data_IF_421366781342
#
_entry.id   IF_421366781342
#
_cell.length_a   1.000
_cell.length_b   1.000
_cell.length_c   1.000
_cell.angle_alpha   90.00
_cell.angle_beta   90.00
_cell.angle_gamma   90.00
#
_symmetry.space_group_name_H-M   'P 1'
#
loop_
_entity.id
_entity.type
_entity.pdbx_description
1 polymer ?
#
# COMPACT_ATOMS: atom_id res chain seq x y z
N UNK A 1 -21.83 30.45 -11.18
CA UNK A 1 -20.93 29.85 -10.13
C UNK A 1 -19.93 29.24 -10.93
N UNK A 2 -18.99 29.74 -11.05
CA UNK A 2 -17.36 29.03 -11.79
C UNK A 2 -17.50 27.46 -11.50
N UNK A 3 -17.80 26.14 -12.23
CA UNK A 3 -17.36 24.95 -11.48
C UNK A 3 -15.82 24.88 -12.00
N UNK A 4 -14.57 24.74 -11.30
CA UNK A 4 -13.28 24.56 -11.15
C UNK A 4 -12.76 23.60 -10.66
N UNK A 5 -13.55 22.68 -9.59
CA UNK A 5 -13.40 21.38 -9.09
C UNK A 5 -14.25 20.30 -9.72
N UNK A 6 -13.59 18.74 -10.35
CA UNK A 6 -14.45 17.82 -10.94
C UNK A 6 -13.61 16.63 -9.91
N UNK A 7 -14.62 16.30 -9.37
CA UNK A 7 -14.75 14.89 -9.03
C UNK A 7 -15.36 13.88 -9.46
N UNK A 8 -14.96 12.95 -10.29
CA UNK A 8 -15.33 11.66 -10.61
C UNK A 8 -15.37 10.48 -10.15
N UNK A 9 -16.39 9.58 -9.71
CA UNK A 9 -16.17 8.40 -8.68
C UNK A 9 -16.32 7.06 -10.20
N UNK A 10 -15.97 5.65 -9.39
CA UNK A 10 -16.28 4.99 -10.76
C UNK A 10 -16.00 5.10 -11.98
N UNK A 11 -15.08 5.72 -11.94
CA UNK A 11 -13.77 5.80 -13.61
C UNK A 11 -12.80 4.80 -14.01
N UNK A 12 -13.89 4.16 -15.11
CA UNK A 12 -13.57 3.17 -16.14
C UNK A 12 -13.65 2.85 -17.78
N UNK A 13 -12.97 2.65 -18.33
CA UNK A 13 -12.66 3.01 -19.68
C UNK A 13 -14.04 3.20 -20.91
N UNK A 14 -15.43 2.28 -20.44
CA UNK A 14 -16.42 2.53 -20.85
C UNK A 14 -16.91 3.91 -20.74
N UNK A 15 -17.19 4.51 -18.86
CA UNK A 15 -17.49 5.56 -18.77
C UNK A 15 -16.79 6.47 -19.52
N UNK A 16 -15.51 6.98 -19.57
CA UNK A 16 -14.86 7.61 -20.09
C UNK A 16 -14.61 8.15 -21.55
N UNK A 17 -14.92 7.40 -22.18
CA UNK A 17 -14.82 7.64 -23.47
C UNK A 17 -16.38 8.70 -23.93
N UNK A 18 -17.15 8.12 -22.89
CA UNK A 18 -18.85 8.99 -22.85
C UNK A 18 -18.32 10.11 -22.57
N UNK A 19 -17.95 10.39 -21.53
CA UNK A 19 -18.11 11.58 -20.73
C UNK A 19 -16.97 13.12 -21.67
N UNK A 20 -15.63 12.37 -22.53
CA UNK A 20 -15.16 13.05 -23.05
C UNK A 20 -15.31 13.26 -24.41
N UNK A 21 -16.39 12.61 -24.73
CA UNK A 21 -17.05 12.67 -26.29
C UNK A 21 -18.17 13.21 -26.08
N UNK A 22 -18.52 13.40 -25.20
CA UNK A 22 -19.70 14.17 -24.91
C UNK A 22 -20.20 15.55 -25.92
N UNK A 23 -21.59 15.58 -26.72
CA UNK A 23 -21.80 16.72 -27.19
C UNK A 23 -22.64 17.86 -26.35
N UNK A 24 -23.08 17.40 -25.22
CA UNK A 24 -23.88 18.56 -24.26
C UNK A 24 -23.46 19.63 -24.49
N UNK A 25 -24.25 20.56 -23.75
CA UNK A 25 -23.85 21.83 -23.33
C UNK A 25 -22.86 21.89 -22.17
N UNK A 26 -22.73 21.08 -21.31
CA UNK A 26 -21.62 21.25 -20.58
C UNK A 26 -20.45 21.23 -21.25
N UNK A 27 -19.95 20.75 -22.34
CA UNK A 27 -18.63 20.50 -22.68
C UNK A 27 -17.69 21.52 -22.68
N UNK A 28 -17.86 23.59 -22.99
CA UNK A 28 -17.05 24.54 -22.42
C UNK A 28 -17.34 24.50 -21.40
N UNK A 29 -17.83 24.27 -20.35
CA UNK A 29 -17.56 24.21 -19.05
C UNK A 29 -16.31 23.48 -18.43
N UNK A 30 -16.77 22.14 -19.16
CA UNK A 30 -15.93 21.08 -18.58
C UNK A 30 -14.15 21.65 -18.91
N UNK A 31 -14.41 22.13 -20.23
CA UNK A 31 -12.99 22.08 -21.14
C UNK A 31 -12.29 23.61 -20.28
N UNK A 32 -13.07 24.28 -20.41
CA UNK A 32 -12.36 25.93 -19.70
C UNK A 32 -12.32 26.26 -18.89
N UNK A 33 -13.24 25.72 -17.78
CA UNK A 33 -13.63 25.88 -16.19
C UNK A 33 -12.78 24.94 -15.09
N UNK A 34 -12.72 24.07 -15.61
CA UNK A 34 -11.52 22.72 -14.93
C UNK A 34 -10.77 22.83 -14.21
N UNK A 35 -10.05 23.36 -13.46
CA UNK A 35 -8.46 23.42 -13.35
C UNK A 35 -7.65 22.27 -12.40
N UNK A 36 -9.03 21.47 -11.51
CA UNK A 36 -8.63 20.91 -10.77
C UNK A 36 -9.61 19.21 -10.90
N UNK A 37 -8.97 18.25 -11.40
CA UNK A 37 -9.46 17.00 -11.56
C UNK A 37 -9.17 15.94 -10.85
N UNK A 38 -9.88 15.49 -10.02
CA UNK A 38 -9.85 14.11 -8.84
C UNK A 38 -10.54 12.58 -10.01
N UNK A 39 -9.94 11.51 -10.21
CA UNK A 39 -10.61 10.20 -10.22
C UNK A 39 -10.46 9.45 -9.32
N UNK A 40 -11.23 9.05 -8.92
CA UNK A 40 -11.66 8.19 -7.85
C UNK A 40 -11.18 6.56 -8.58
N UNK A 41 -10.82 5.65 -8.47
CA UNK A 41 -11.47 4.24 -9.08
C UNK A 41 -12.03 3.26 -8.05
N UNK A 42 -13.09 3.20 -8.13
CA UNK A 42 -13.88 2.01 -7.38
C UNK A 42 -13.66 0.38 -7.80
N UNK A 43 -13.35 0.45 -9.19
CA UNK A 43 -13.84 -0.30 -9.99
C UNK A 43 -13.17 -2.35 -9.32
N UNK A 44 -13.96 -2.87 -8.79
CA UNK A 44 -12.81 -4.16 -8.43
C UNK A 44 -12.57 -5.31 -9.51
N UNK A 45 -13.11 -4.69 -10.79
CA UNK A 45 -13.60 -5.99 -11.88
C UNK A 45 -12.39 -5.71 -12.29
N UNK A 46 -11.34 -6.85 -12.62
CA UNK A 46 -10.16 -6.99 -13.27
C UNK A 46 -10.35 -6.33 -14.28
N UNK A 47 -9.25 -5.73 -15.05
CA UNK A 47 -9.55 -4.81 -16.42
C UNK A 47 -9.30 -5.77 -17.44
N UNK A 48 -9.81 -5.76 -18.58
CA UNK A 48 -10.01 -6.70 -19.87
C UNK A 48 -9.02 -5.91 -20.81
N UNK A 49 -8.68 -4.86 -21.08
CA UNK A 49 -8.00 -4.20 -21.93
C UNK A 49 -6.33 -3.43 -21.28
N UNK A 50 -5.90 -3.60 -22.65
CA UNK A 50 -3.95 -3.47 -22.03
C UNK A 50 -3.78 -1.86 -21.71
N UNK A 51 -2.64 -1.88 -20.89
CA UNK A 51 -2.04 -1.08 -20.15
C UNK A 51 -1.98 0.42 -20.81
N UNK A 52 -1.60 -0.34 -22.53
CA UNK A 52 -1.00 0.66 -23.15
C UNK A 52 -2.25 1.48 -23.80
N UNK A 53 -3.54 0.66 -24.17
CA UNK A 53 -4.86 1.07 -24.70
C UNK A 53 -5.04 2.03 -23.44
N UNK A 54 -5.09 2.02 -22.18
CA UNK A 54 -6.00 2.85 -21.23
C UNK A 54 -5.02 4.04 -21.46
N UNK A 55 -4.03 3.77 -21.36
CA UNK A 55 -2.74 5.24 -21.42
C UNK A 55 -3.21 5.86 -22.70
N UNK A 56 -3.57 5.45 -23.98
CA UNK A 56 -3.61 6.19 -25.16
C UNK A 56 -5.01 6.51 -24.87
N UNK A 57 -6.09 5.89 -24.87
CA UNK A 57 -7.49 6.03 -24.84
C UNK A 57 -8.21 7.36 -23.74
N UNK A 58 -7.48 7.08 -23.03
CA UNK A 58 -8.49 7.52 -21.30
C UNK A 58 -7.17 8.44 -20.98
N UNK A 59 -5.89 8.46 -20.29
CA UNK A 59 -5.38 9.50 -19.66
C UNK A 59 -5.06 10.53 -20.92
N UNK A 60 -4.30 10.12 -21.76
CA UNK A 60 -4.02 11.06 -22.73
C UNK A 60 -4.79 12.27 -23.31
N UNK A 61 -6.64 11.51 -23.57
CA UNK A 61 -7.71 11.97 -24.03
C UNK A 61 -7.97 13.35 -22.47
N UNK A 62 -7.73 13.11 -20.97
CA UNK A 62 -7.94 13.99 -20.52
C UNK A 62 -7.22 15.01 -20.35
N UNK A 63 -5.92 14.83 -20.62
CA UNK A 63 -5.12 16.02 -20.99
C UNK A 63 -5.29 17.05 -22.22
N UNK A 64 -6.00 16.15 -23.15
CA UNK A 64 -6.41 17.74 -24.24
C UNK A 64 -7.87 17.40 -23.94
N UNK A 65 -8.21 17.49 -23.42
CA UNK A 65 -9.82 17.56 -23.25
C UNK A 65 -10.09 19.26 -22.02
N UNK A 66 -9.11 19.07 -20.96
CA UNK A 66 -9.26 19.98 -20.07
C UNK A 66 -8.04 21.01 -20.83
N UNK A 67 -8.42 22.19 -21.19
CA UNK A 67 -7.43 23.54 -21.50
C UNK A 67 -6.78 23.64 -20.40
N UNK A 68 -7.28 23.98 -19.47
CA UNK A 68 -7.24 24.54 -18.05
C UNK A 68 -6.64 24.06 -16.72
N UNK A 69 -6.42 22.49 -16.79
CA UNK A 69 -6.01 21.53 -16.01
C UNK A 69 -4.91 22.04 -15.18
N UNK A 70 -4.96 22.25 -13.78
CA UNK A 70 -3.35 22.81 -13.37
C UNK A 70 -3.42 21.04 -12.29
N UNK A 71 -3.90 20.80 -11.54
CA UNK A 71 -3.88 19.79 -10.96
C UNK A 71 -4.92 18.21 -11.29
N UNK A 72 -4.01 16.86 -11.81
CA UNK A 72 -4.55 15.97 -11.67
C UNK A 72 -4.70 14.76 -10.67
N UNK A 73 -5.23 14.24 -10.22
CA UNK A 73 -5.38 13.21 -9.43
C UNK A 73 -6.15 11.69 -9.81
N UNK A 74 -4.92 10.93 -10.10
CA UNK A 74 -6.04 9.55 -10.66
C UNK A 74 -5.49 8.87 -9.13
N UNK A 75 -7.07 8.51 -8.30
CA UNK A 75 -6.87 7.53 -7.00
C UNK A 75 -7.12 6.78 -7.24
N UNK A 76 -6.61 5.83 -6.22
CA UNK A 76 -7.26 4.40 -6.23
C UNK A 76 -7.39 4.43 -4.56
N UNK A 77 -8.49 3.88 -3.90
CA UNK A 77 -8.92 3.96 -3.06
C UNK A 77 -8.66 2.12 -2.02
N UNK A 78 -8.21 1.29 -3.08
CA UNK A 78 -7.66 0.07 -2.32
C UNK A 78 -5.77 -0.10 -2.70
N UNK A 79 -4.87 -0.50 -1.75
CA UNK A 79 -4.21 -0.38 -2.39
C UNK A 79 -3.24 -2.20 -2.75
N UNK A 80 -4.91 -2.67 -2.82
CA UNK A 80 -4.53 -4.44 -3.50
C UNK A 80 -5.64 -4.83 -4.66
N UNK A 81 -6.13 -3.63 -5.23
CA UNK A 81 -6.49 -3.60 -6.72
C UNK A 81 -5.51 -3.37 -8.07
N UNK A 82 -5.56 -4.36 -8.86
CA UNK A 82 -4.55 -4.00 -10.16
C UNK A 82 -5.32 -3.38 -10.81
N UNK A 83 -5.59 -2.15 -10.42
CA UNK A 83 -5.91 -1.15 -11.87
C UNK A 83 -4.77 -0.71 -12.20
N UNK A 84 -5.14 -0.40 -13.63
CA UNK A 84 -3.71 0.27 -14.57
C UNK A 84 -3.60 1.55 -14.24
N UNK A 85 -1.71 1.07 -14.06
CA UNK A 85 -0.85 2.39 -13.96
C UNK A 85 -0.73 2.31 -15.26
N UNK A 86 -0.45 3.73 -15.37
CA UNK A 86 0.01 4.81 -16.83
C UNK A 86 1.05 3.82 -17.16
N UNK A 87 0.87 3.43 -18.20
CA UNK A 87 2.45 3.37 -18.87
C UNK A 87 2.41 3.78 -20.58
N UNK A 88 3.84 4.40 -20.20
CA UNK A 88 4.33 5.18 -21.23
C UNK A 88 5.59 4.82 -22.09
N UNK A 89 6.16 3.50 -21.83
CA UNK A 89 6.95 2.71 -22.51
C UNK A 89 6.03 2.56 -24.16
N UNK A 90 7.15 2.50 -25.17
CA UNK A 90 7.01 2.66 -26.52
C UNK A 90 6.05 3.84 -26.43
N UNK A 91 5.43 4.57 -26.14
CA UNK A 91 4.70 5.41 -26.45
C UNK A 91 5.40 6.87 -26.78
N UNK A 92 5.06 7.99 -27.92
CA UNK A 92 5.93 8.99 -28.17
C UNK A 92 5.90 10.23 -26.94
N UNK A 93 6.78 11.05 -27.04
CA UNK A 93 6.92 11.74 -25.94
C UNK A 93 5.84 13.16 -25.40
N UNK A 94 4.93 13.26 -26.92
CA UNK A 94 3.96 13.87 -27.04
C UNK A 94 2.34 13.36 -26.49
N UNK A 95 2.38 12.10 -25.82
CA UNK A 95 1.33 11.10 -25.23
C UNK A 95 1.67 11.72 -24.07
N UNK A 96 0.41 11.85 -23.76
CA UNK A 96 0.39 12.09 -21.94
C UNK A 96 1.34 13.81 -21.87
N UNK A 97 0.94 14.51 -22.67
CA UNK A 97 2.33 15.58 -22.02
C UNK A 97 0.82 17.40 -21.92
N UNK A 98 1.69 17.83 -21.13
CA UNK A 98 0.78 19.21 -21.02
C UNK A 98 2.30 20.26 -20.34
N UNK A 99 1.76 21.70 -21.25
CA UNK A 99 2.59 23.09 -20.55
C UNK A 99 1.52 23.58 -19.49
N UNK A 100 0.55 23.08 -18.71
CA UNK A 100 -0.23 23.81 -17.88
C UNK A 100 -0.13 23.12 -16.47
N UNK A 101 -0.08 21.97 -16.54
CA UNK A 101 -0.25 20.91 -15.42
C UNK A 101 1.20 20.95 -14.19
N UNK A 102 0.63 21.32 -13.03
CA UNK A 102 1.52 21.53 -12.05
C UNK A 102 1.49 21.09 -10.53
N UNK A 103 0.22 19.86 -10.87
CA UNK A 103 0.61 19.06 -10.00
C UNK A 103 -0.37 17.56 -10.34
N UNK A 104 0.38 16.22 -10.28
CA UNK A 104 0.04 14.81 -10.45
C UNK A 104 0.15 14.12 -9.37
N UNK A 105 -0.87 13.58 -9.09
CA UNK A 105 -1.27 11.84 -8.64
C UNK A 105 -1.39 11.61 -9.18
N UNK A 106 -0.42 10.11 -9.49
CA UNK A 106 -1.01 8.89 -10.69
C UNK A 106 -0.02 7.95 -9.45
N UNK A 107 -0.95 6.68 -10.22
CA UNK A 107 -0.36 5.04 -10.26
C UNK A 107 0.16 5.18 -11.34
N UNK A 108 1.95 4.00 -11.82
CA UNK A 108 2.59 3.92 -13.16
C UNK A 108 2.54 2.77 -13.10
N UNK A 109 2.72 1.81 -14.12
CA UNK A 109 2.96 0.29 -14.06
C UNK A 109 4.70 0.33 -13.71
N UNK A 110 5.50 0.64 -14.26
CA UNK A 110 6.87 0.56 -13.92
C UNK A 110 7.42 2.04 -13.49
N UNK A 111 9.13 1.86 -12.86
CA UNK A 111 9.66 2.79 -12.48
C UNK A 111 10.21 3.68 -13.96
N UNK A 112 10.29 3.15 -15.17
CA UNK A 112 10.81 3.79 -16.06
C UNK A 112 9.56 4.77 -16.61
N UNK A 113 8.07 4.71 -16.53
CA UNK A 113 6.96 5.06 -16.48
C UNK A 113 7.08 6.41 -15.75
N UNK A 114 7.55 6.43 -14.62
CA UNK A 114 7.80 7.66 -13.52
C UNK A 114 8.82 8.49 -13.76
N UNK A 115 10.25 7.88 -14.64
CA UNK A 115 10.65 8.42 -15.31
C UNK A 115 10.46 9.44 -16.84
N UNK A 116 9.78 8.58 -17.38
CA UNK A 116 8.95 8.86 -18.59
C UNK A 116 8.14 10.38 -18.31
N UNK A 117 7.25 9.86 -16.85
CA UNK A 117 6.94 11.36 -16.27
C UNK A 117 7.16 12.85 -16.28
N UNK A 118 9.07 12.51 -16.21
CA UNK A 118 10.01 13.02 -16.09
C UNK A 118 11.17 13.61 -17.00
N UNK A 119 10.66 13.27 -18.02
CA UNK A 119 11.36 13.56 -19.47
C UNK A 119 11.24 14.94 -20.15
N UNK A 120 10.42 15.69 -19.56
CA UNK A 120 9.85 17.36 -20.11
C UNK A 120 9.17 16.99 -21.03
N UNK A 121 8.11 16.08 -20.80
CA UNK A 121 6.79 16.30 -20.88
C UNK A 121 5.49 16.86 -20.69
N UNK A 122 5.99 17.04 -18.90
CA UNK A 122 5.35 17.60 -18.02
C UNK A 122 5.90 19.20 -17.72
N UNK A 123 6.20 20.25 -18.39
CA UNK A 123 6.83 21.07 -18.10
C UNK A 123 6.99 21.88 -16.62
N UNK A 124 5.98 21.65 -16.78
CA UNK A 124 4.94 22.98 -15.08
C UNK A 124 4.96 22.47 -14.11
N UNK A 125 5.33 20.80 -13.91
CA UNK A 125 4.97 20.06 -12.86
C UNK A 125 5.88 20.70 -11.95
N UNK A 126 4.85 20.65 -10.55
CA UNK A 126 6.37 21.55 -9.35
C UNK A 126 5.66 20.60 -8.29
N UNK A 127 4.67 19.19 -8.26
CA UNK A 127 4.33 18.32 -7.69
C UNK A 127 3.81 16.73 -8.03
N UNK A 128 4.67 15.69 -7.50
CA UNK A 128 4.74 14.66 -8.47
C UNK A 128 4.63 13.73 -7.22
N UNK A 129 3.29 13.00 -6.82
CA UNK A 129 3.24 11.64 -6.61
C UNK A 129 2.72 10.58 -7.53
N UNK A 130 3.68 9.53 -7.11
CA UNK A 130 3.98 8.63 -7.98
C UNK A 130 3.48 7.24 -6.87
N UNK A 131 3.04 6.37 -7.72
CA UNK A 131 2.54 4.75 -6.70
C UNK A 131 3.21 4.15 -7.89
N UNK A 132 4.05 2.88 -7.87
CA UNK A 132 4.73 2.29 -8.66
C UNK A 132 4.01 0.37 -8.32
N UNK A 133 3.66 -0.34 -9.35
CA UNK A 133 2.95 -1.55 -9.21
C UNK A 133 3.90 -2.22 -9.80
N UNK A 134 4.96 -1.85 -10.69
CA UNK A 134 5.14 -3.34 -11.15
C UNK A 134 7.07 -3.11 -11.55
N UNK A 135 7.58 -4.29 -10.96
CA UNK A 135 9.10 -4.16 -11.04
C UNK A 135 9.41 -4.62 -12.44
N UNK A 136 9.29 -4.47 -13.52
CA UNK A 136 9.87 -4.90 -14.86
C UNK A 136 11.13 -5.15 -14.86
N UNK A 137 12.37 -6.07 -14.98
CA UNK A 137 13.75 -5.82 -15.08
C UNK A 137 14.08 -4.90 -16.12
N UNK A 138 13.53 -3.53 -16.05
CA UNK A 138 14.09 -2.64 -16.76
C UNK A 138 15.07 -2.65 -17.42
N UNK A 139 15.39 -2.62 -18.71
CA UNK A 139 16.50 -2.70 -19.47
C UNK A 139 16.52 -1.34 -19.71
N UNK A 140 17.65 -0.20 -19.14
CA UNK A 140 18.03 0.58 -18.94
C UNK A 140 17.87 1.91 -18.53
N UNK A 141 19.10 2.68 -18.09
CA UNK A 141 19.59 3.86 -17.50
C UNK A 141 19.13 4.67 -18.57
N UNK A 142 17.57 5.87 -18.71
CA UNK A 142 17.12 6.86 -19.44
C UNK A 142 18.44 7.91 -19.11
N UNK A 143 19.33 7.30 -20.43
CA UNK A 143 20.17 9.09 -20.41
C UNK A 143 19.89 9.84 -20.61
N UNK A 144 19.19 10.53 -20.86
CA UNK A 144 18.57 11.85 -21.45
C UNK A 144 17.72 13.17 -20.73
N UNK A 145 18.58 13.30 -19.25
CA UNK A 145 17.52 14.32 -18.44
C UNK A 145 18.74 14.99 -17.95
N UNK A 146 19.39 15.97 -18.90
CA UNK A 146 19.99 16.41 -17.91
C UNK A 146 19.56 17.94 -18.20
N UNK A 147 19.13 18.40 -16.55
CA UNK A 147 18.90 19.27 -16.02
C UNK A 147 17.64 20.03 -16.22
N UNK A 148 16.50 19.62 -15.94
CA UNK A 148 14.69 20.03 -16.23
C UNK A 148 13.39 19.60 -15.45
N UNK A 149 13.84 19.97 -13.76
CA UNK A 149 13.22 19.71 -12.86
C UNK A 149 12.80 20.98 -12.01
N UNK A 150 11.76 21.94 -12.25
CA UNK A 150 11.05 23.17 -11.24
C UNK A 150 10.30 21.95 -10.21
N UNK A 151 10.62 20.50 -10.04
CA UNK A 151 9.83 19.83 -9.09
C UNK A 151 10.51 20.42 -7.70
N UNK A 152 9.61 20.78 -6.91
CA UNK A 152 9.90 21.30 -5.88
C UNK A 152 8.98 19.62 -4.23
N UNK A 153 7.97 18.98 -4.93
CA UNK A 153 7.72 18.11 -4.34
C UNK A 153 7.46 17.04 -4.99
N UNK A 154 8.33 15.93 -4.55
CA UNK A 154 7.96 14.48 -4.99
C UNK A 154 7.94 13.51 -4.09
N UNK A 155 6.79 12.40 -3.98
CA UNK A 155 6.42 11.38 -3.60
C UNK A 155 6.63 10.10 -4.62
N UNK A 156 7.38 9.32 -4.32
CA UNK A 156 7.38 7.69 -4.48
C UNK A 156 7.23 6.95 -3.87
N UNK A 157 5.80 5.88 -4.03
CA UNK A 157 5.88 4.89 -3.08
C UNK A 157 5.72 3.77 -4.02
N UNK A 158 6.93 2.75 -3.44
CA UNK A 158 6.80 1.18 -4.49
C UNK A 158 5.94 0.58 -3.59
N UNK A 159 4.87 -0.36 -4.39
CA UNK A 159 4.15 -1.38 -3.68
C UNK A 159 4.75 -2.76 -3.37
N UNK A 160 6.31 -2.54 -4.61
CA UNK A 160 6.70 -3.97 -4.55
C UNK A 160 8.03 -4.05 -4.16
N UNK A 161 8.51 -4.84 -4.07
CA UNK A 161 9.79 -4.82 -4.29
C UNK A 161 11.12 -4.54 -4.99
N UNK A 162 11.56 -3.56 -4.72
CA UNK A 162 12.25 -2.84 -5.66
C UNK A 162 13.79 -3.52 -5.79
N UNK A 163 14.46 -4.23 -7.04
CA UNK A 163 15.84 -4.57 -7.05
C UNK A 163 16.87 -3.37 -6.79
N UNK A 164 16.60 -2.30 -7.33
CA UNK A 164 17.55 -1.73 -8.45
C UNK A 164 17.77 0.40 -7.62
N UNK A 165 17.93 0.14 -6.31
CA UNK A 165 17.55 0.91 -5.44
C UNK A 165 18.54 1.97 -6.10
N UNK A 166 19.59 1.98 -6.92
CA UNK A 166 20.61 3.42 -7.68
C UNK A 166 20.27 3.46 -8.53
N UNK A 167 19.33 3.20 -9.25
CA UNK A 167 18.14 4.01 -10.16
C UNK A 167 17.18 5.04 -9.62
N UNK A 168 16.99 4.47 -8.26
CA UNK A 168 16.28 5.70 -7.98
C UNK A 168 17.05 7.05 -7.19
N UNK A 169 18.45 6.45 -6.72
CA UNK A 169 19.65 7.22 -6.32
C UNK A 169 19.97 7.91 -7.54
N UNK A 170 20.00 7.54 -8.45
CA UNK A 170 20.10 8.25 -9.30
C UNK A 170 19.38 9.41 -10.12
N UNK A 171 18.23 8.93 -10.20
CA UNK A 171 16.81 9.76 -10.64
C UNK A 171 16.89 11.11 -9.67
N UNK A 172 17.56 10.65 -7.88
CA UNK A 172 16.65 11.41 -6.65
C UNK A 172 17.98 12.71 -6.94
N UNK A 173 19.44 12.39 -7.00
CA UNK A 173 20.92 13.12 -7.42
C UNK A 173 20.44 14.24 -8.30
N UNK A 174 19.36 14.05 -9.49
CA UNK A 174 18.61 14.98 -10.65
C UNK A 174 18.26 15.75 -10.16
N UNK A 175 17.25 16.17 -9.22
CA UNK A 175 16.55 16.43 -8.16
C UNK A 175 16.87 17.66 -7.23
N UNK A 176 18.29 18.02 -7.73
CA UNK A 176 18.62 19.19 -6.68
C UNK A 176 17.89 20.38 -6.30
N UNK A 177 16.84 20.50 -6.53
CA UNK A 177 15.54 21.81 -6.35
C UNK A 177 14.55 21.31 -5.54
N UNK A 178 14.35 19.73 -4.96
CA UNK A 178 13.48 19.75 -4.19
C UNK A 178 13.57 19.93 -2.32
N UNK A 179 12.01 20.89 -2.57
CA UNK A 179 12.18 21.25 -0.84
C UNK A 179 11.23 20.08 0.04
N UNK A 180 10.31 19.44 -0.85
CA UNK A 180 9.96 18.20 0.01
C UNK A 180 9.95 16.63 -0.60
N UNK A 181 10.65 15.56 0.04
CA UNK A 181 10.86 14.28 -0.67
C UNK A 181 9.92 13.41 0.55
N UNK A 182 9.37 12.81 0.06
CA UNK A 182 8.59 11.46 0.41
C UNK A 182 8.83 10.00 0.26
N UNK A 183 9.48 9.16 0.37
CA UNK A 183 9.47 7.92 0.25
C UNK A 183 9.05 6.93 0.68
N UNK A 184 8.87 5.76 0.17
CA UNK A 184 8.02 4.67 0.74
C UNK A 184 8.13 3.70 -0.60
N UNK A 185 9.62 2.82 0.55
CA UNK A 185 10.39 1.97 -0.35
C UNK A 185 10.55 0.70 0.18
N UNK A 186 10.75 -0.75 -0.71
CA UNK A 186 10.94 -2.31 -0.32
C UNK A 186 11.83 -2.16 -1.19
N UNK A 187 13.10 -3.08 -0.75
CA UNK A 187 14.34 -3.12 -1.63
C UNK A 187 14.44 -4.66 -1.60
N UNK A 188 14.03 -5.61 -2.48
CA UNK A 188 14.84 -6.82 -2.60
C UNK A 188 16.87 -7.11 -2.58
N UNK A 189 16.78 -8.01 -2.34
CA UNK A 189 18.05 -8.37 -3.24
C UNK A 189 19.54 -7.55 -3.30
N UNK A 190 19.83 -7.55 -1.77
CA UNK A 190 20.83 -6.63 -1.67
C UNK A 190 21.41 -7.09 -0.53
N UNK A 191 22.88 -6.85 -0.45
CA UNK A 191 23.94 -7.83 0.86
C UNK A 191 24.13 -6.86 1.96
N UNK A 192 23.26 -5.17 1.32
CA UNK A 192 23.66 -4.78 2.68
C UNK A 192 22.47 -3.44 2.88
N UNK A 193 22.14 -3.58 4.28
CA UNK A 193 20.90 -2.51 4.67
C UNK A 193 21.54 -1.25 4.42
N UNK A 194 20.01 -0.47 3.54
CA UNK A 194 20.17 1.09 3.72
C UNK A 194 19.89 1.45 5.02
N UNK A 195 21.33 2.06 6.01
CA UNK A 195 21.38 2.58 6.37
C UNK A 195 21.48 3.88 6.88
N UNK A 196 21.44 4.73 7.71
CA UNK A 196 21.97 6.27 7.97
C UNK A 196 22.85 6.82 7.24
N UNK A 197 24.02 5.61 6.97
CA UNK A 197 25.33 6.35 6.50
C UNK A 197 24.79 6.20 5.03
N UNK A 198 23.83 5.41 4.03
CA UNK A 198 23.25 5.37 3.01
C UNK A 198 22.41 6.95 2.85
N UNK A 199 21.72 6.62 3.68
CA UNK A 199 20.97 7.73 3.21
C UNK A 199 21.28 9.20 3.58
N UNK A 200 22.36 9.22 4.01
CA UNK A 200 23.14 10.92 4.21
C UNK A 200 23.66 10.80 2.99
N UNK A 201 24.57 9.83 2.21
CA UNK A 201 24.96 9.93 1.10
C UNK A 201 24.12 9.93 -0.36
N UNK A 202 23.54 8.90 -0.08
CA UNK A 202 23.05 9.17 -1.51
C UNK A 202 21.74 10.07 -1.76
N UNK A 203 20.87 10.48 -0.52
CA UNK A 203 20.15 11.57 -0.53
C UNK A 203 20.13 12.76 0.02
N UNK A 204 20.93 13.13 0.98
CA UNK A 204 20.40 14.30 1.71
C UNK A 204 22.18 15.20 0.78
N UNK A 205 23.00 14.33 1.03
CA UNK A 205 24.03 15.18 0.41
C UNK A 205 24.32 15.68 -0.52
N UNK A 206 22.94 15.21 -1.47
CA UNK A 206 23.22 15.41 -2.62
C UNK A 206 21.24 16.67 -3.03
N UNK A 207 20.62 17.02 -2.09
CA UNK A 207 19.53 17.47 -2.11
C UNK A 207 19.93 18.74 -0.78
N UNK A 208 20.73 19.54 -1.09
CA UNK A 208 21.07 21.08 -0.29
C UNK A 208 19.35 21.86 -0.02
N UNK A 209 18.17 21.52 -0.88
CA UNK A 209 17.12 22.34 -0.59
C UNK A 209 16.46 21.45 0.50
N UNK A 210 16.27 20.82 0.48
CA UNK A 210 15.43 19.35 1.00
C UNK A 210 15.16 20.04 2.81
N UNK A 211 13.82 20.55 2.73
CA UNK A 211 13.44 20.96 4.32
C UNK A 211 12.38 20.15 4.50
N UNK A 212 12.04 19.30 3.98
CA UNK A 212 11.40 18.28 4.75
C UNK A 212 11.64 16.56 3.84
N UNK A 213 11.93 15.75 5.13
CA UNK A 213 12.17 14.53 4.31
C UNK A 213 11.21 13.31 4.96
N UNK A 214 10.15 12.77 4.98
CA UNK A 214 9.72 11.68 5.42
C UNK A 214 9.72 10.55 4.56
N UNK A 215 10.37 8.98 5.17
CA UNK A 215 10.45 7.74 4.75
C UNK A 215 10.07 6.58 5.65
N UNK A 216 9.83 5.89 4.66
CA UNK A 216 10.26 4.02 4.92
C UNK A 216 10.78 3.90 4.12
N UNK A 217 12.21 3.15 4.39
CA UNK A 217 12.96 1.91 3.61
C UNK A 217 12.89 0.71 4.16
N UNK A 218 12.27 -0.47 3.77
CA UNK A 218 12.47 -1.70 4.05
C UNK A 218 13.66 -2.12 2.70
N UNK A 219 14.76 -2.78 3.35
CA UNK A 219 16.00 -4.08 3.17
C UNK A 219 16.03 -5.05 3.16
N UNK A 220 15.56 -5.97 2.10
CA UNK A 220 15.22 -7.25 2.15
C UNK A 220 17.34 -7.94 2.05
N UNK A 221 18.18 -8.49 3.09
CA UNK A 221 19.16 -8.22 2.91
C UNK A 221 19.71 -10.12 3.47
N UNK A 222 20.21 -10.34 2.48
CA UNK A 222 20.77 -12.01 2.57
C UNK A 222 21.30 -12.48 3.82
N UNK A 223 21.78 -12.47 4.48
CA UNK A 223 22.41 -12.66 6.04
C UNK A 223 23.66 -13.80 6.14
N UNK A 224 23.27 -14.64 5.19
CA UNK A 224 23.91 -15.59 4.80
C UNK A 224 25.33 -15.27 4.60
N UNK A 225 26.45 -16.29 5.55
CA UNK A 225 27.83 -16.14 6.38
C UNK A 225 28.27 -15.09 7.19
N UNK A 226 27.30 -13.80 7.76
CA UNK A 226 26.91 -13.07 8.68
C UNK A 226 27.29 -13.74 10.05
N UNK A 227 28.51 -13.30 11.20
CA UNK A 227 28.49 -13.93 12.39
C UNK A 227 27.81 -13.49 13.04
N UNK A 228 27.01 -12.32 13.21
CA UNK A 228 26.00 -11.53 13.41
C UNK A 228 24.65 -11.33 13.18
N UNK A 229 23.93 -10.91 14.19
CA UNK A 229 22.81 -10.69 14.01
C UNK A 229 22.55 -9.37 14.16
N UNK A 230 21.86 -9.09 13.28
CA UNK A 230 21.97 -7.43 13.13
C UNK A 230 20.36 -7.43 13.90
N UNK A 231 20.60 -6.29 15.06
CA UNK A 231 19.75 -5.87 15.54
C UNK A 231 18.61 -4.41 15.17
N UNK A 232 17.34 -3.61 15.44
CA UNK A 232 17.23 -2.45 15.33
C UNK A 232 18.08 -1.22 15.69
N UNK A 233 18.48 -1.78 17.15
CA UNK A 233 19.84 -0.80 17.43
C UNK A 233 20.64 -0.18 16.94
N UNK A 234 21.38 -1.67 15.93
CA UNK A 234 22.90 -1.40 15.28
C UNK A 234 22.32 -0.64 14.23
N UNK A 235 21.23 -0.54 13.68
CA UNK A 235 20.73 0.28 12.27
C UNK A 235 20.25 1.75 12.83
N UNK A 236 19.84 1.73 14.02
CA UNK A 236 19.16 3.02 14.23
C UNK A 236 20.33 3.79 15.05
N UNK A 237 21.94 3.67 15.34
CA UNK A 237 22.58 4.49 15.72
C UNK A 237 23.24 4.43 14.63
N UNK A 238 22.80 4.30 13.45
CA UNK A 238 23.70 4.60 12.53
C UNK A 238 23.12 6.28 11.56
N UNK A 239 22.00 6.85 12.12
CA UNK A 239 21.15 7.81 12.29
C UNK A 239 21.53 8.81 13.10
N UNK A 240 22.74 9.50 13.16
CA UNK A 240 23.09 10.61 13.50
C UNK A 240 22.41 11.83 13.59
N UNK A 241 21.47 12.10 14.83
CA UNK A 241 20.93 13.39 14.66
C UNK A 241 19.36 13.39 13.94
N UNK A 242 18.82 12.39 13.81
CA UNK A 242 17.72 12.09 12.89
C UNK A 242 16.49 11.50 13.92
N UNK A 243 15.21 11.58 13.39
CA UNK A 243 14.18 11.27 14.27
C UNK A 243 13.82 9.85 13.55
N UNK A 244 14.38 9.14 13.61
CA UNK A 244 14.26 8.09 13.11
C UNK A 244 14.17 6.36 13.74
N UNK A 245 13.43 5.64 14.00
CA UNK A 245 13.19 4.14 13.97
C UNK A 245 13.45 3.01 12.74
N UNK A 246 13.78 1.90 13.28
CA UNK A 246 13.88 1.21 12.70
C UNK A 246 12.98 -0.46 13.13
N UNK A 247 12.85 -1.35 12.31
CA UNK A 247 11.94 -2.47 12.63
C UNK A 247 13.04 -3.63 11.56
N UNK A 248 13.71 -4.81 12.33
CA UNK A 248 14.14 -6.00 11.81
C UNK A 248 13.79 -7.37 12.23
N UNK A 249 13.04 -7.57 11.55
CA UNK A 249 12.09 -8.95 11.18
C UNK A 249 13.14 -10.36 10.60
N UNK A 250 13.40 -11.15 10.99
CA UNK A 250 14.33 -12.16 10.10
C UNK A 250 13.25 -13.26 9.42
N UNK A 251 13.01 -13.58 8.59
CA UNK A 251 12.06 -14.03 7.65
C UNK A 251 12.57 -15.95 7.87
N UNK A 252 13.55 -16.23 6.92
CA UNK A 252 13.87 -17.60 7.30
C UNK A 252 15.39 -17.74 7.81
N UNK A 253 16.04 -17.11 8.80
CA UNK A 253 17.09 -17.68 9.67
C UNK A 253 18.05 -16.48 8.72
N UNK A 254 18.20 -16.86 7.26
CA UNK A 254 19.56 -16.12 6.50
C UNK A 254 18.81 -14.94 5.86
N UNK A 255 17.25 -14.51 5.87
CA UNK A 255 17.15 -13.43 5.07
C UNK A 255 16.43 -12.56 6.37
N UNK A 256 16.89 -11.13 5.79
CA UNK A 256 16.11 -10.28 6.89
C UNK A 256 15.81 -8.78 6.66
N UNK A 257 14.74 -8.85 6.95
CA UNK A 257 13.53 -7.72 6.55
C UNK A 257 14.05 -6.30 7.64
N UNK A 258 14.81 -5.65 6.97
CA UNK A 258 15.27 -4.09 7.69
C UNK A 258 14.53 -3.23 7.30
N UNK A 259 13.14 -2.21 8.23
CA UNK A 259 12.98 -1.45 8.05
C UNK A 259 13.28 -0.04 8.63
N UNK A 260 13.46 1.00 7.80
CA UNK A 260 14.08 2.25 8.46
C UNK A 260 12.59 3.22 8.25
N UNK A 261 12.39 3.94 8.78
CA UNK A 261 11.42 5.08 9.01
C UNK A 261 12.11 6.62 9.60
N UNK A 262 11.12 7.93 8.94
CA UNK A 262 11.33 8.83 10.00
C UNK A 262 10.06 8.85 11.01
N UNK A 263 10.02 9.66 11.67
CA UNK A 263 9.05 9.66 12.68
C UNK A 263 8.45 11.36 12.96
N UNK A 264 7.24 11.95 13.41
CA UNK A 264 6.25 10.33 12.89
C UNK A 264 5.69 9.68 11.97
N UNK A 265 5.51 8.41 11.97
CA UNK A 265 5.09 7.63 10.92
C UNK A 265 3.94 8.10 9.87
N UNK A 266 4.29 8.94 8.93
CA UNK A 266 2.88 9.06 8.11
C UNK A 266 2.43 8.73 6.93
N UNK A 267 2.82 7.71 6.95
CA UNK A 267 2.07 6.31 5.45
C UNK A 267 0.67 6.04 6.29
N UNK A 268 0.03 5.64 5.58
CA UNK A 268 -1.15 4.91 5.85
C UNK A 268 -1.28 3.40 5.89
N UNK A 269 -0.05 3.16 5.32
CA UNK A 269 -0.21 1.45 5.42
C UNK A 269 1.20 1.44 6.02
N UNK A 270 1.45 0.03 6.24
CA UNK A 270 2.91 -0.66 6.71
C UNK A 270 2.64 -2.25 6.59
N UNK A 271 3.69 -3.02 6.10
CA UNK A 271 4.08 -4.30 5.82
C UNK A 271 4.62 -5.32 6.18
N UNK A 272 4.71 -6.53 5.87
CA UNK A 272 5.42 -7.43 6.25
C UNK A 272 6.17 -7.45 7.64
N UNK A 273 5.16 -7.06 9.09
CA UNK A 273 5.60 -6.71 10.11
C UNK A 273 5.46 -8.29 10.34
N UNK A 274 6.57 -8.37 11.34
CA UNK A 274 6.50 -9.54 12.34
C UNK A 274 6.50 -9.82 13.67
N UNK A 275 6.79 -10.63 14.41
CA UNK A 275 6.63 -10.48 15.77
C UNK A 275 7.10 -8.72 16.85
N UNK A 276 7.96 -8.18 15.63
CA UNK A 276 8.78 -7.01 16.77
C UNK A 276 8.26 -5.40 16.04
N UNK A 277 8.20 -4.85 16.35
CA UNK A 277 8.08 -3.37 16.34
C UNK A 277 8.34 -2.22 17.36
N UNK A 278 8.83 -1.00 17.04
CA UNK A 278 8.73 -0.15 17.85
C UNK A 278 7.50 -0.05 19.01
N UNK A 279 7.49 0.42 20.47
CA UNK A 279 6.48 0.62 21.16
C UNK A 279 6.09 2.33 20.80
N UNK A 280 5.44 2.39 19.48
CA UNK A 280 5.16 3.97 19.28
C UNK A 280 3.93 3.82 19.04
N UNK A 281 2.91 4.42 18.65
CA UNK A 281 1.52 4.99 18.42
C UNK A 281 1.67 5.38 16.74
N UNK A 282 1.26 4.60 15.59
CA UNK A 282 1.15 4.40 13.81
C UNK A 282 -0.06 5.15 13.80
N UNK A 283 -0.54 6.87 14.48
CA UNK A 283 -1.58 7.32 14.16
C UNK A 283 -1.95 7.37 12.88
N UNK A 284 -1.36 6.69 11.80
CA UNK A 284 -1.73 7.26 9.91
C UNK A 284 -1.92 6.04 9.76
N UNK A 285 -1.28 4.95 10.49
CA UNK A 285 -1.87 3.62 9.35
C UNK A 285 -3.14 2.58 9.46
N UNK A 286 -3.84 2.69 8.37
CA UNK A 286 -5.00 1.85 8.67
C UNK A 286 -4.85 0.37 7.64
N UNK A 287 -3.97 0.49 7.18
CA UNK A 287 -3.97 -0.85 6.61
C UNK A 287 -2.53 -1.58 7.10
N UNK A 288 -2.58 -2.59 8.21
CA UNK A 288 -1.50 -3.62 8.27
C UNK A 288 -1.38 -4.68 7.60
N UNK A 289 -0.14 -5.32 7.14
CA UNK A 289 0.22 -6.18 6.40
C UNK A 289 0.97 -7.21 7.89
N UNK A 290 0.49 -8.10 8.35
CA UNK A 290 1.60 -8.82 9.19
C UNK A 290 1.96 -10.25 8.68
N UNK A 291 3.34 -10.71 8.79
CA UNK A 291 3.98 -12.38 8.46
C UNK A 291 4.06 -12.84 9.62
N UNK A 292 3.29 -14.39 9.97
CA UNK A 292 3.50 -14.54 11.01
C UNK A 292 4.90 -15.40 10.71
N UNK A 293 6.01 -15.12 10.98
CA UNK A 293 7.13 -15.76 11.46
C UNK A 293 7.18 -17.05 12.22
N UNK A 294 6.85 -16.47 13.21
CA UNK A 294 6.47 -17.24 14.92
C UNK A 294 5.38 -17.16 15.18
N UNK A 295 4.46 -18.33 15.48
CA UNK A 295 3.15 -17.75 16.20
C UNK A 295 2.74 -16.87 16.63
N UNK A 296 1.88 -15.56 16.71
CA UNK A 296 1.45 -14.48 17.27
C UNK A 296 0.67 -14.85 18.99
N UNK A 297 0.68 -14.11 19.88
CA UNK A 297 -0.03 -14.26 21.14
C UNK A 297 -0.62 -13.26 21.32
N UNK A 298 -1.83 -13.58 22.00
CA UNK A 298 -2.76 -12.71 22.67
C UNK A 298 -2.37 -11.24 22.42
N UNK A 299 -1.29 -11.04 23.60
CA UNK A 299 -0.84 -9.81 23.63
C UNK A 299 -0.44 -9.56 22.79
N UNK A 300 0.11 -9.79 21.54
CA UNK A 300 0.56 -9.04 20.54
C UNK A 300 -0.30 -8.66 19.62
N UNK A 301 -1.57 -9.16 19.43
CA UNK A 301 -2.55 -8.50 18.97
C UNK A 301 -3.40 -7.16 19.99
N UNK A 302 -3.09 -7.35 21.68
CA UNK A 302 -3.61 -5.95 22.75
C UNK A 302 -2.35 -4.85 22.12
N UNK A 303 -1.03 -5.57 21.50
CA UNK A 303 -0.33 -4.27 21.35
C UNK A 303 -0.49 -3.78 20.06
N UNK A 304 -1.03 -4.17 18.83
CA UNK A 304 -1.87 -3.68 17.22
C UNK A 304 -2.53 -3.01 18.01
N UNK A 305 -3.37 -3.30 18.84
CA UNK A 305 -4.54 -2.25 19.01
C UNK A 305 -4.24 -1.02 19.69
N UNK A 306 -3.33 -1.23 20.65
CA UNK A 306 -2.73 0.12 21.43
C UNK A 306 -2.26 0.57 20.11
N UNK A 307 -1.30 0.42 19.28
CA UNK A 307 -0.01 0.95 18.69
C UNK A 307 -0.59 1.21 17.50
N UNK A 308 -2.07 1.14 16.62
CA UNK A 308 -2.73 1.53 15.66
C UNK A 308 -3.89 1.60 15.83
N UNK A 309 -4.50 2.85 16.37
CA UNK A 309 -5.61 3.17 16.83
C UNK A 309 -6.75 3.28 15.39
N UNK A 310 -5.95 3.97 14.11
CA UNK A 310 -7.38 3.48 13.57
C UNK A 310 -7.17 2.46 12.21
N UNK A 311 -6.63 1.78 12.31
CA UNK A 311 -6.69 0.10 11.69
C UNK A 311 -8.01 0.18 11.09
N UNK A 312 -8.10 -0.07 9.97
CA UNK A 312 -8.89 -0.39 9.31
C UNK A 312 -9.27 -2.10 8.73
N UNK A 313 -8.26 -2.30 8.14
CA UNK A 313 -7.66 -3.18 7.76
C UNK A 313 -6.48 -4.19 7.77
N UNK A 314 -6.80 -5.24 8.55
CA UNK A 314 -5.56 -6.37 9.06
C UNK A 314 -6.03 -7.02 7.99
N UNK A 315 -4.42 -8.11 7.76
CA UNK A 315 -3.94 -9.24 6.40
C UNK A 315 -2.67 -9.37 7.67
N UNK A 316 -3.07 -11.17 7.79
CA UNK A 316 -2.24 -11.80 8.21
C UNK A 316 -2.21 -13.42 7.58
N UNK A 317 -0.84 -13.54 7.47
CA UNK A 317 -0.21 -14.43 6.46
C UNK A 317 0.71 -15.22 6.88
N UNK A 318 0.72 -16.24 6.88
CA UNK A 318 1.92 -17.28 7.45
C UNK A 318 2.47 -18.15 6.10
N UNK A 319 3.59 -17.68 5.30
CA UNK A 319 4.53 -18.34 4.48
C UNK A 319 5.03 -19.89 4.14
N UNK A 320 5.07 -20.15 6.08
CA UNK A 320 5.00 -21.66 6.17
C UNK A 320 3.83 -22.60 6.26
N UNK A 321 2.50 -21.77 6.27
CA UNK A 321 1.56 -22.77 6.37
C UNK A 321 1.31 -23.16 4.98
N UNK A 322 1.67 -24.15 4.45
CA UNK A 322 1.06 -25.17 3.50
C UNK A 322 0.03 -25.61 4.49
N UNK A 323 -1.43 -25.28 3.73
CA UNK A 323 -2.69 -25.68 4.14
C UNK A 323 -2.55 -26.88 5.43
N UNK A 324 -1.26 -27.78 5.50
CA UNK A 324 -2.02 -29.12 5.87
C UNK A 324 -1.07 -29.38 7.37
N UNK A 325 -0.27 -28.11 8.13
CA UNK A 325 0.31 -28.20 9.03
C UNK A 325 -0.36 -28.39 10.18
N UNK A 326 -1.30 -29.10 10.58
CA UNK A 326 -2.45 -28.42 11.33
C UNK A 326 -2.49 -29.12 12.88
N UNK A 327 -0.61 -29.01 13.53
CA UNK A 327 0.28 -29.93 14.52
C UNK A 327 0.28 -28.88 15.70
N UNK A 328 0.38 -27.63 15.43
CA UNK A 328 0.95 -26.59 16.65
C UNK A 328 -0.20 -25.87 16.79
N UNK A 329 -0.87 -26.81 17.98
CA UNK A 329 -1.96 -25.77 19.32
C UNK A 329 -0.99 -24.77 19.60
N UNK A 330 -1.15 -23.22 19.74
CA UNK A 330 -1.05 -22.67 20.20
C UNK A 330 -1.36 -22.91 21.83
N UNK A 331 -0.20 -23.04 23.21
CA UNK A 331 -0.88 -23.86 24.42
C UNK A 331 -1.52 -22.61 24.72
N UNK A 332 -2.80 -23.35 25.29
CA UNK A 332 -4.12 -22.87 26.08
C UNK A 332 -3.49 -21.73 27.64
N UNK A 333 -2.39 -21.77 27.90
CA UNK A 333 -1.83 -21.53 28.99
C UNK A 333 -2.02 -20.03 29.28
N UNK A 334 -3.50 -19.96 30.14
CA UNK A 334 -3.83 -18.26 30.71
C UNK A 334 -4.47 -17.13 30.05
N UNK A 335 -5.47 -17.65 29.09
CA UNK A 335 -6.48 -16.57 28.42
C UNK A 335 -7.67 -16.11 29.24
N UNK A 336 -7.61 -16.75 30.05
CA UNK A 336 -8.64 -16.25 31.79
C UNK A 336 -8.18 -14.83 32.05
N UNK A 337 -7.35 -14.22 31.98
CA UNK A 337 -7.12 -13.25 32.28
C UNK A 337 -7.01 -11.70 31.81
N UNK A 338 -7.09 -11.93 30.52
CA UNK A 338 -7.01 -10.83 30.06
C UNK A 338 -8.45 -9.90 29.43
N UNK A 339 -8.72 -8.75 29.22
CA UNK A 339 -9.41 -8.15 29.09
C UNK A 339 -9.71 -8.20 27.48
N UNK A 340 -10.89 -8.40 27.16
CA UNK A 340 -11.15 -8.68 25.55
C UNK A 340 -10.27 -7.49 24.68
N UNK A 341 -9.60 -7.49 23.53
CA UNK A 341 -9.00 -6.79 22.70
C UNK A 341 -10.18 -5.93 22.04
N UNK A 342 -10.24 -4.37 22.04
CA UNK A 342 -10.91 -3.57 20.62
C UNK A 342 -10.11 -3.30 19.58
N UNK A 343 -11.14 -3.43 18.66
CA UNK A 343 -10.44 -2.56 16.87
C UNK A 343 -11.60 -2.36 16.28
N UNK A 344 -11.84 -0.87 17.24
CA UNK A 344 -12.89 -0.22 16.80
C UNK A 344 -13.60 0.39 15.47
N UNK A 345 -12.13 0.22 14.58
CA UNK A 345 -12.79 0.77 13.55
C UNK A 345 -11.91 -0.41 12.66
N UNK A 346 -12.00 -1.39 12.72
CA UNK A 346 -11.22 -2.96 11.99
C UNK A 346 -12.75 -3.34 11.13
N UNK A 347 -12.88 -2.48 9.69
CA UNK A 347 -13.76 -3.07 8.79
C UNK A 347 -13.77 -4.44 7.96
N UNK A 348 -12.33 -4.44 7.70
CA UNK A 348 -11.74 -5.52 6.65
C UNK A 348 -10.59 -6.61 7.51
N UNK A 349 -10.88 -7.98 8.23
CA UNK A 349 -9.85 -8.62 8.32
C UNK A 349 -9.80 -9.90 7.20
N UNK A 350 -8.48 -10.22 6.91
CA UNK A 350 -7.68 -11.30 6.18
C UNK A 350 -7.17 -12.38 6.93
N UNK A 351 -7.29 -13.37 7.37
CA UNK A 351 -6.90 -14.18 7.80
C UNK A 351 -6.97 -15.76 7.22
N UNK A 352 -6.98 -16.03 5.32
CA UNK A 352 -7.17 -17.11 4.43
C UNK A 352 -6.10 -17.69 4.63
N UNK A 353 -4.86 -17.25 4.71
CA UNK A 353 -3.47 -17.46 4.97
C UNK A 353 -2.56 -17.52 6.56
N UNK A 354 -3.41 -17.94 7.16
CA UNK A 354 -3.13 -17.39 8.87
C UNK A 354 -3.36 -18.60 9.36
N UNK A 355 -2.97 -18.93 10.78
CA UNK A 355 -3.33 -20.15 11.50
C UNK A 355 -4.86 -20.04 12.14
N UNK A 356 -5.23 -21.12 12.38
CA UNK A 356 -6.88 -21.33 12.58
C UNK A 356 -7.24 -20.56 13.83
N UNK A 357 -5.69 -20.85 15.00
CA UNK A 357 -5.58 -20.27 16.17
C UNK A 357 -6.51 -18.49 15.96
N UNK A 358 -5.61 -17.53 14.95
CA UNK A 358 -5.92 -16.26 14.55
C UNK A 358 -7.40 -16.59 14.25
N UNK A 359 -8.19 -17.02 14.00
CA UNK A 359 -9.51 -17.38 13.88
C UNK A 359 -10.39 -17.13 14.76
N UNK A 360 -9.65 -18.03 15.68
CA UNK A 360 -10.45 -18.24 17.05
C UNK A 360 -10.22 -16.65 17.54
N UNK A 361 -8.99 -16.01 17.59
CA UNK A 361 -8.61 -15.01 18.39
C UNK A 361 -9.16 -14.06 18.13
N UNK A 362 -9.28 -13.42 16.76
CA UNK A 362 -10.32 -12.50 16.52
C UNK A 362 -12.89 -12.49 16.50
N UNK A 363 -12.54 -13.89 15.86
CA UNK A 363 -13.99 -14.14 15.85
C UNK A 363 -14.46 -14.66 17.21
N UNK A 364 -13.77 -15.02 18.08
CA UNK A 364 -14.50 -15.25 19.72
C UNK A 364 -14.20 -13.87 20.33
N UNK A 365 -15.82 -13.44 20.43
CA UNK A 365 -16.13 -11.86 21.09
C UNK A 365 -15.42 -11.75 22.54
N UNK A 366 -15.33 -12.66 23.61
CA UNK A 366 -14.97 -12.73 24.44
C UNK A 366 -13.23 -12.62 24.66
N UNK A 367 -11.93 -12.59 23.26
CA UNK A 367 -11.06 -12.21 23.30
C UNK A 367 -10.82 -11.43 22.24
N UNK A 368 -11.79 -10.74 21.59
CA UNK A 368 -11.71 -10.19 20.82
C UNK A 368 -13.26 -9.13 20.01
N UNK A 369 -13.55 -7.99 20.60
CA UNK A 369 -14.44 -6.90 19.75
C UNK A 369 -13.88 -6.01 18.91
N UNK A 370 -15.18 -6.24 17.54
CA UNK A 370 -14.59 -5.82 16.34
C UNK A 370 -16.18 -5.41 15.94
N UNK A 371 -16.36 -4.31 16.43
CA UNK A 371 -17.84 -3.43 16.15
C UNK A 371 -18.17 -3.00 14.80
N UNK A 372 -16.88 -2.75 14.10
CA UNK A 372 -17.06 -2.48 12.19
C UNK A 372 -16.65 -3.40 11.72
N UNK A 373 -16.25 -4.68 11.74
CA UNK A 373 -16.44 -5.28 10.55
C UNK A 373 -17.31 -6.18 9.67
N UNK A 374 -16.60 -5.43 8.59
CA UNK A 374 -17.84 -5.55 7.62
C UNK A 374 -17.55 -6.85 6.23
N UNK A 375 -16.30 -6.75 6.17
CA UNK A 375 -15.48 -7.86 5.14
C UNK A 375 -14.37 -8.99 5.98
N UNK A 376 -14.70 -10.53 5.86
CA UNK A 376 -14.24 -11.47 6.61
C UNK A 376 -13.72 -12.30 5.23
N UNK A 377 -12.15 -12.15 5.52
CA UNK A 377 -11.65 -13.54 4.61
C UNK A 377 -10.71 -14.34 5.39
N UNK A 378 -11.17 -16.10 5.36
CA UNK A 378 -11.01 -17.13 5.59
C UNK A 378 -10.95 -18.43 4.87
N UNK A 379 -10.61 -19.38 5.77
CA UNK A 379 -10.90 -20.46 5.14
C UNK A 379 -11.95 -21.48 5.26
N UNK A 380 -12.71 -21.90 4.74
CA UNK A 380 -13.88 -22.63 5.02
C UNK A 380 -14.25 -23.80 6.34
N UNK A 381 -13.04 -24.69 6.40
CA UNK A 381 -12.27 -25.16 7.11
C UNK A 381 -12.04 -24.95 8.78
N UNK A 382 -11.28 -23.93 8.13
CA UNK A 382 -11.33 -23.02 9.83
C UNK A 382 -12.57 -22.47 10.49
N UNK A 383 -12.96 -21.62 9.62
CA UNK A 383 -14.50 -21.11 10.00
C UNK A 383 -15.48 -22.51 10.54
N UNK A 384 -15.55 -23.19 10.06
CA UNK A 384 -16.35 -24.26 10.48
C UNK A 384 -15.76 -25.45 12.00
N UNK A 385 -14.27 -25.11 11.97
CA UNK A 385 -13.67 -25.48 13.48
C UNK A 385 -13.91 -24.55 14.09
N UNK A 386 -13.69 -23.07 14.50
CA UNK A 386 -14.17 -21.66 15.34
C UNK A 386 -15.05 -22.08 15.92
N UNK A 387 -16.20 -22.15 14.66
CA UNK A 387 -17.87 -21.78 15.21
C UNK A 387 -18.47 -23.19 15.69
N UNK A 388 -17.38 -24.04 15.65
CA UNK A 388 -18.52 -25.40 16.04
C UNK A 388 -19.46 -26.34 14.94
N UNK A 389 -18.95 -25.93 13.87
CA UNK A 389 -19.95 -26.20 12.83
C UNK A 389 -21.55 -25.11 12.84
N UNK A 390 -20.95 -23.80 13.09
CA UNK A 390 -21.77 -22.77 13.03
C UNK A 390 -22.85 -22.75 14.60
N UNK A 391 -22.33 -23.76 15.63
CA UNK A 391 -22.92 -23.54 16.73
C UNK A 391 -22.60 -22.93 18.01
N UNK A 392 -21.60 -22.28 17.94
CA UNK A 392 -20.82 -21.43 18.70
C UNK A 392 -21.40 -20.00 19.26
N UNK A 393 -22.02 -19.69 20.19
CA UNK A 393 -22.60 -18.13 20.22
C UNK A 393 -21.59 -17.60 19.89
N UNK A 394 -20.54 -17.23 21.11
CA UNK A 394 -19.28 -16.73 21.39
C UNK A 394 -18.62 -16.19 19.96
N UNK A 395 -18.71 -16.49 18.85
CA UNK A 395 -18.12 -16.65 17.65
C UNK A 395 -19.29 -15.66 16.57
N UNK A 396 -20.59 -15.68 17.19
CA UNK A 396 -21.40 -15.47 15.97
C UNK A 396 -21.87 -13.67 15.84
N UNK A 397 -21.31 -13.00 17.36
CA UNK A 397 -22.06 -11.74 17.28
C UNK A 397 -20.81 -11.04 16.45
N UNK A 398 -19.14 -11.27 16.19
CA UNK A 398 -18.86 -10.77 15.01
C UNK A 398 -18.91 -11.40 13.83
N UNK A 399 -19.31 -12.82 13.12
CA UNK A 399 -19.52 -13.08 12.32
C UNK A 399 -20.73 -12.47 11.73
N UNK A 400 -21.74 -11.96 12.56
CA UNK A 400 -23.31 -11.13 12.10
C UNK A 400 -23.14 -9.92 11.17
N UNK A 401 -21.91 -8.81 11.85
CA UNK A 401 -21.61 -7.93 11.06
C UNK A 401 -21.21 -8.17 9.94
N UNK A 402 -20.51 -9.20 9.43
CA UNK A 402 -19.47 -9.15 8.68
C UNK A 402 -21.02 -9.63 7.23
N UNK A 403 -20.68 -8.72 6.08
CA UNK A 403 -21.50 -8.60 4.68
C UNK A 403 -20.84 -8.98 3.32
N UNK A 404 -19.49 -9.19 3.47
CA UNK A 404 -18.77 -9.76 2.68
C UNK A 404 -17.74 -10.79 3.45
N UNK A 405 -17.87 -11.51 2.81
CA UNK A 405 -17.39 -13.19 3.21
C UNK A 405 -16.49 -13.65 1.58
N UNK A 406 -14.37 -13.51 2.22
CA UNK A 406 -13.70 -13.86 0.88
C UNK A 406 -13.47 -15.38 1.49
N UNK A 407 -13.62 -16.08 0.61
CA UNK A 407 -13.07 -17.61 0.77
C UNK A 407 -12.11 -18.20 -0.33
N UNK A 408 -11.20 -19.28 -0.20
CA UNK A 408 -10.55 -19.66 -1.10
C UNK A 408 -11.50 -21.02 -1.81
N UNK A 409 -12.30 -21.77 -1.32
CA UNK A 409 -13.55 -22.33 -1.73
C UNK A 409 -14.99 -22.54 -1.34
N UNK A 410 -15.61 -22.89 -2.52
CA UNK A 410 -17.20 -22.67 -2.20
C UNK A 410 -17.70 -23.16 -0.96
N UNK A 411 -18.27 -22.13 -0.83
CA UNK A 411 -19.16 -22.02 0.51
C UNK A 411 -20.62 -22.97 0.40
N UNK A 412 -20.44 -24.39 1.11
CA UNK A 412 -21.95 -25.16 1.63
C UNK A 412 -22.38 -24.58 2.50
N UNK A 413 -23.55 -23.74 2.20
CA UNK A 413 -24.21 -22.77 3.12
C UNK A 413 -25.35 -23.29 3.88
N UNK A 414 -25.17 -23.99 5.00
CA UNK A 414 -26.44 -24.73 6.14
C UNK A 414 -27.39 -23.65 6.19
N UNK A 415 -28.40 -24.27 6.74
CA UNK A 415 -29.75 -23.04 7.94
C UNK A 415 -28.85 -22.37 9.00
N UNK A 416 -27.83 -22.97 9.75
CA UNK A 416 -26.80 -22.42 11.00
C UNK A 416 -25.95 -21.35 10.24
N UNK A 417 -25.88 -21.47 8.98
CA UNK A 417 -23.99 -20.50 8.17
C UNK A 417 -25.48 -19.42 8.43
N UNK A 418 -26.42 -19.17 8.00
CA UNK A 418 -27.13 -17.87 7.84
C UNK A 418 -27.19 -17.12 8.83
N UNK A 419 -27.48 -18.10 9.73
CA UNK A 419 -27.10 -17.23 11.52
C UNK A 419 -26.21 -16.26 11.90
N UNK A 420 -24.93 -16.88 11.36
CA UNK A 420 -24.01 -15.99 11.65
C UNK A 420 -23.73 -15.02 10.34
N UNK A 421 -24.19 -14.96 8.81
CA UNK A 421 -23.80 -14.20 8.34
C UNK A 421 -25.46 -13.81 7.55
N UNK A 422 -26.11 -13.07 8.09
CA UNK A 422 -27.17 -12.60 7.63
C UNK A 422 -27.22 -11.84 6.85
N UNK A 423 -26.23 -10.86 6.28
CA UNK A 423 -26.38 -9.92 5.72
C UNK A 423 -25.26 -10.41 4.30
N UNK A 424 -24.89 -11.86 4.28
CA UNK A 424 -24.37 -12.37 3.16
C UNK A 424 -25.50 -12.63 1.59
N UNK A 425 -26.56 -12.67 2.26
CA UNK A 425 -27.72 -13.20 1.35
C UNK A 425 -27.56 -11.73 0.21
N UNK A 426 -26.62 -11.58 -0.39
CA UNK A 426 -27.28 -10.50 -1.85
C UNK A 426 -26.28 -11.15 -2.76
#
# INVERSE_FOLDING_TARGET
>A
PNLTELKIFHFHEGTVLNYFTDKSSLRPIFQEQITNLILVNNDQDGMISSLKTYTTNVYSHILIFFKNLKNLSIIQPSVLTYYPGLSLCDLPSTTFSSSILTHLYINVKTFDDCVYLLDGRLRKLTTLYVNVYAIDKSSGIVQNTDKLFNLKCFTLKSLFRFEQYDNIVSLLRRMSYLEKLTLYLRIESRNRVIDGTYVQHDILDNMPQLDSFTFYICTYVDMVGLSYKLSSEDIQQTFRQQHVTSIVNYINGDIAACSIFSLPFRFDYLEDLGNKFPNIVFSYVVFLLLEDINPFKHEFFARIARSFPLLKYLRIFNKKSSILHDGMTLSSDNCQLYSSIEYPHLTRLDVRYAHRDYVEQFLNETKTYMPSLTELGVVVSHLKYVTKDFKREETRRNCAKVKKLLTLEPLVCSKDFWLYFPSSYK
#
